data_IF_249011079987
#
_entry.id   IF_249011079987
#
_cell.length_a   1.000
_cell.length_b   1.000
_cell.length_c   1.000
_cell.angle_alpha   90.00
_cell.angle_beta   90.00
_cell.angle_gamma   90.00
#
_symmetry.space_group_name_H-M   'P 1'
#
loop_
_entity.id
_entity.type
_entity.pdbx_description
1 polymer ?
#
# COMPACT_ATOMS: atom_id res chain seq x y z
N UNK A 1 8.31 7.03 -8.49
CA UNK A 1 8.24 6.55 -7.08
C UNK A 1 7.39 7.41 -6.60
N UNK A 2 5.85 7.26 -6.40
CA UNK A 2 5.09 8.57 -5.81
C UNK A 2 5.12 8.02 -4.38
N UNK A 3 5.62 8.72 -3.40
CA UNK A 3 5.04 8.46 -1.76
C UNK A 3 3.52 9.31 -2.28
N UNK A 4 2.87 8.21 -1.52
CA UNK A 4 1.06 8.96 -1.55
C UNK A 4 0.95 9.71 -0.25
N UNK A 5 1.55 9.12 1.02
CA UNK A 5 1.55 9.48 2.53
C UNK A 5 2.51 8.52 3.29
N UNK A 6 2.48 9.21 4.68
CA UNK A 6 3.33 9.10 5.56
C UNK A 6 2.11 9.27 7.00
N UNK A 7 1.91 7.75 7.45
CA UNK A 7 1.12 7.65 8.77
C UNK A 7 1.84 6.81 9.85
N UNK A 8 2.17 7.24 11.01
CA UNK A 8 2.75 6.08 11.80
C UNK A 8 4.00 5.96 11.93
N UNK A 9 4.90 6.43 10.55
CA UNK A 9 6.44 6.00 10.53
C UNK A 9 6.27 4.86 8.95
N UNK A 10 5.13 4.62 8.54
CA UNK A 10 4.64 3.62 7.73
C UNK A 10 4.87 4.85 7.15
N UNK A 11 5.10 4.42 5.57
CA UNK A 11 4.88 5.08 4.34
C UNK A 11 4.07 4.62 2.97
N UNK A 12 3.42 5.06 2.47
CA UNK A 12 2.81 4.36 1.58
C UNK A 12 3.70 4.56 0.32
N UNK A 13 3.81 3.60 -0.86
CA UNK A 13 4.67 4.12 -2.06
C UNK A 13 3.94 3.50 -3.00
N UNK A 14 3.47 3.85 -4.36
CA UNK A 14 3.12 3.29 -5.69
C UNK A 14 4.25 3.85 -6.22
N UNK A 15 5.16 2.06 -6.86
CA UNK A 15 6.12 2.20 -7.56
C UNK A 15 5.37 2.34 -9.06
N UNK A 16 6.48 3.16 -9.96
CA UNK A 16 5.44 3.44 -11.53
C UNK A 16 5.42 2.44 -12.16
N UNK A 17 6.58 1.23 -12.16
CA UNK A 17 6.46 0.26 -12.43
C UNK A 17 5.74 -1.21 -11.94
N UNK A 18 4.98 -0.54 -11.34
CA UNK A 18 3.74 -1.39 -10.45
C UNK A 18 3.14 -1.93 -11.19
N UNK A 19 3.03 -3.35 -11.59
CA UNK A 19 1.74 -4.15 -12.51
C UNK A 19 0.76 -4.38 -11.97
N UNK A 20 -0.09 -4.68 -13.00
CA UNK A 20 -1.50 -5.02 -12.91
C UNK A 20 -1.90 -6.74 -12.07
N UNK A 21 -2.03 -6.82 -10.68
CA UNK A 21 -3.46 -5.60 -10.20
C UNK A 21 -2.86 -4.76 -9.45
N UNK A 22 -3.75 -3.90 -9.48
CA UNK A 22 -3.73 -2.53 -8.27
C UNK A 22 -2.63 -2.84 -7.12
N UNK A 23 -1.87 -2.44 -6.76
CA UNK A 23 -1.35 -2.26 -5.48
C UNK A 23 -0.78 -1.27 -4.95
N UNK A 24 -0.75 -1.09 -3.55
CA UNK A 24 0.52 -0.48 -3.02
C UNK A 24 1.29 -1.16 -2.04
N UNK A 25 2.56 -0.38 -2.09
CA UNK A 25 3.50 -0.89 -0.88
C UNK A 25 3.90 0.30 0.61
N UNK A 26 3.38 -0.67 1.27
CA UNK A 26 3.41 0.30 2.71
C UNK A 26 4.95 -0.43 3.28
N UNK A 27 5.82 0.65 3.54
CA UNK A 27 7.34 0.20 3.74
C UNK A 27 7.41 1.24 5.59
N UNK A 28 8.27 0.25 6.01
CA UNK A 28 8.74 0.99 7.12
C UNK A 28 9.74 0.37 7.34
N UNK A 29 10.25 1.61 8.83
CA UNK A 29 12.24 0.86 8.83
C UNK A 29 12.15 -0.40 8.79
N UNK A 30 11.68 -1.44 8.93
CA UNK A 30 12.35 -3.56 8.90
C UNK A 30 10.90 -3.61 8.15
N UNK A 31 9.94 -3.46 7.36
CA UNK A 31 9.19 -3.98 7.05
C UNK A 31 8.79 -3.66 5.71
N UNK A 32 8.21 -4.19 5.04
CA UNK A 32 7.27 -4.02 3.78
C UNK A 32 6.25 -4.69 3.33
N UNK A 33 5.23 -4.25 3.10
CA UNK A 33 4.00 -5.10 3.04
C UNK A 33 3.15 -4.50 1.40
N UNK A 34 2.77 -5.30 0.78
CA UNK A 34 1.98 -5.42 -0.71
C UNK A 34 0.70 -5.15 -0.07
N UNK A 35 -0.35 -4.15 -0.34
CA UNK A 35 -1.71 -4.09 -0.33
C UNK A 35 -2.27 -3.75 -1.36
N UNK A 36 -3.14 -5.06 -2.21
CA UNK A 36 -4.47 -4.94 -3.10
C UNK A 36 -5.11 -3.78 -3.07
N UNK A 37 -4.90 -2.88 -4.01
CA UNK A 37 -6.07 -1.48 -3.64
C UNK A 37 -7.13 -1.78 -4.74
N UNK A 38 -6.98 -2.88 -5.72
CA UNK A 38 -7.63 -3.05 -7.36
C UNK A 38 -8.91 -3.18 -7.07
N UNK A 39 -9.20 -4.31 -5.96
CA UNK A 39 -10.26 -4.79 -5.80
C UNK A 39 -11.63 -3.63 -4.65
N UNK A 40 -12.59 -3.85 -4.86
CA UNK A 40 -13.28 -2.89 -3.93
C UNK A 40 -13.04 -2.82 -2.31
N UNK A 41 -11.98 -3.55 -1.78
CA UNK A 41 -11.91 -3.12 -0.73
C UNK A 41 -10.12 -3.53 -0.46
N UNK A 42 -9.25 -2.85 0.15
CA UNK A 42 -7.35 -3.12 0.25
C UNK A 42 -7.35 -4.64 0.79
N UNK A 43 -6.62 -5.46 -0.03
CA UNK A 43 -6.11 -6.50 0.71
C UNK A 43 -5.18 -6.93 1.21
N UNK A 44 -3.97 -7.60 2.13
CA UNK A 44 -2.87 -7.42 1.97
C UNK A 44 -2.36 -9.09 0.44
N UNK A 45 -1.48 -8.63 0.24
CA UNK A 45 -0.93 -9.65 -0.78
C UNK A 45 -0.27 -10.38 -0.18
N UNK A 46 0.77 -9.62 0.59
CA UNK A 46 1.75 -10.55 0.84
C UNK A 46 1.98 -10.84 2.65
N UNK A 47 1.08 -11.67 2.83
CA UNK A 47 0.51 -12.01 4.40
C UNK A 47 1.81 -12.76 4.74
N UNK A 48 3.11 -12.49 4.77
CA UNK A 48 4.21 -12.97 5.81
C UNK A 48 4.03 -13.70 7.24
N UNK A 49 3.88 -14.72 7.28
CA UNK A 49 4.33 -15.86 8.16
C UNK A 49 4.83 -15.04 9.38
N UNK A 50 5.79 -13.75 9.05
CA UNK A 50 6.69 -13.62 10.05
C UNK A 50 5.77 -13.28 11.75
N UNK A 51 6.56 -13.42 12.78
CA UNK A 51 6.20 -13.34 13.85
C UNK A 51 5.46 -12.14 14.46
N UNK A 52 4.71 -11.92 15.50
CA UNK A 52 3.52 -10.99 16.17
C UNK A 52 3.65 -9.38 15.75
N UNK A 53 5.31 -8.77 15.41
CA UNK A 53 5.87 -7.38 15.11
C UNK A 53 4.87 -7.30 13.77
N UNK A 54 5.63 -8.38 12.76
CA UNK A 54 4.87 -7.65 11.26
C UNK A 54 3.35 -7.86 11.15
N UNK A 55 2.74 -9.31 12.20
CA UNK A 55 1.64 -9.50 11.65
C UNK A 55 0.54 -8.11 12.67
N UNK A 56 1.19 -7.43 13.58
CA UNK A 56 1.08 -5.88 13.86
C UNK A 56 0.85 -4.80 12.62
N UNK A 57 1.81 -4.96 12.00
CA UNK A 57 2.83 -4.38 10.81
C UNK A 57 1.62 -4.12 9.81
N UNK A 58 1.25 -5.40 9.43
CA UNK A 58 0.43 -5.94 8.40
C UNK A 58 -0.85 -5.51 8.36
N UNK A 59 -1.43 -5.48 9.89
CA UNK A 59 -2.89 -5.02 10.46
C UNK A 59 -2.91 -3.74 10.23
N UNK A 60 -1.77 -2.76 10.51
CA UNK A 60 -1.86 -1.27 11.05
C UNK A 60 -1.88 -1.09 9.17
N UNK A 61 -1.08 -1.28 8.70
CA UNK A 61 -1.05 -1.12 7.17
C UNK A 61 -1.62 -1.08 6.74
N UNK A 62 -2.58 -2.51 6.81
CA UNK A 62 -4.12 -2.26 5.81
C UNK A 62 -5.33 -1.70 6.77
N UNK A 63 -5.51 -1.92 7.75
CA UNK A 63 -6.34 -0.36 8.62
C UNK A 63 -6.27 1.00 8.08
N UNK A 64 -4.56 1.65 7.84
CA UNK A 64 -4.66 3.12 6.97
C UNK A 64 -4.77 2.77 5.91
N UNK A 65 -4.39 2.15 4.60
CA UNK A 65 -4.93 1.64 3.43
C UNK A 65 -6.60 1.79 3.31
N UNK A 66 -7.32 0.89 4.23
CA UNK A 66 -8.55 0.94 4.27
C UNK A 66 -9.43 2.10 4.62
N UNK A 67 -8.15 3.01 5.40
CA UNK A 67 -9.64 4.41 6.23
C UNK A 67 -8.82 5.01 5.03
N UNK A 68 -7.46 5.46 3.87
CA UNK A 68 -7.23 5.99 3.22
C UNK A 68 -7.21 5.74 1.85
N UNK A 69 -8.74 4.71 1.19
CA UNK A 69 -8.16 3.77 0.12
C UNK A 69 -8.40 4.96 -1.34
N UNK A 70 -9.33 5.72 -0.79
CA UNK A 70 -9.64 6.87 -2.35
C UNK A 70 -8.37 7.84 -1.96
N UNK A 71 -7.78 8.45 -1.06
CA UNK A 71 -6.35 8.53 -1.49
C UNK A 71 -5.42 7.80 -2.33
N UNK A 72 -5.62 6.83 -2.40
CA UNK A 72 -4.97 5.43 -2.73
C UNK A 72 -5.14 5.65 -4.24
N UNK A 73 -6.15 5.37 -4.15
CA UNK A 73 -6.75 5.17 -5.71
C UNK A 73 -6.82 6.24 -6.51
N UNK A 74 -6.68 7.32 -5.99
CA UNK A 74 -6.64 8.76 -6.89
C UNK A 74 -5.65 8.95 -7.23
N UNK A 75 -4.54 8.89 -6.17
CA UNK A 75 -2.89 8.97 -6.51
C UNK A 75 -2.58 7.57 -7.46
N UNK A 76 -3.21 6.45 -7.49
CA UNK A 76 -3.04 5.59 -8.79
C UNK A 76 -3.28 6.27 -9.81
N UNK A 77 -4.79 6.85 -10.32
CA UNK A 77 -5.55 7.60 -11.08
C UNK A 77 -4.50 8.28 -11.50
N UNK A 78 -4.19 9.11 -10.67
CA UNK A 78 -2.86 10.27 -11.50
C UNK A 78 -1.38 9.70 -11.55
N UNK A 79 -0.95 9.30 -11.19
CA UNK A 79 0.27 8.18 -11.78
C UNK A 79 -0.09 7.24 -13.28
N UNK A 80 -1.29 6.68 -13.04
CA UNK A 80 -1.70 5.76 -14.33
C UNK A 80 -1.87 7.23 -15.87
N UNK A 81 -2.45 8.33 -15.48
CA UNK A 81 -2.80 9.45 -16.08
C UNK A 81 -1.78 9.88 -16.60
N UNK A 82 -0.38 10.05 -16.08
CA UNK A 82 0.73 10.61 -16.06
C UNK A 82 1.94 9.90 -16.69
N UNK A 83 1.51 8.74 -16.89
CA UNK A 83 2.14 7.84 -17.81
C UNK A 83 2.05 7.13 -19.35
N UNK A 84 0.49 7.89 -19.43
CA UNK A 84 0.06 7.94 -21.05
C UNK A 84 0.05 9.41 -21.75
#
# INVERSE_FOLDING_TARGET
MAEIFRSQGIKFIIYSDDHDPDHCHAKSADFEVKIDISVNGPMLMDVAAGGSKESKFQKTALKLAQTRLDELKAALEVIKDARN
#
